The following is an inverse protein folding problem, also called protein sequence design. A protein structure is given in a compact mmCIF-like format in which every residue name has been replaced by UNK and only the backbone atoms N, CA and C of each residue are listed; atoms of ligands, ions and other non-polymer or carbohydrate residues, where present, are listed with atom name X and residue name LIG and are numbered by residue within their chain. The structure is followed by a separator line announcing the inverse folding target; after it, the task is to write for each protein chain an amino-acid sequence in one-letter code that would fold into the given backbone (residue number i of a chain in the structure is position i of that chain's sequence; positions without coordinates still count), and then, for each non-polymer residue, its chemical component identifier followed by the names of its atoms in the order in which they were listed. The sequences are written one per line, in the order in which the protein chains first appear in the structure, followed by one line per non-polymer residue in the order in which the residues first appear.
data_IF_254370980905
#
_entry.id   IF_254370980905
#
_cell.length_a   1.000
_cell.length_b   1.000
_cell.length_c   1.000
_cell.angle_alpha   90.00
_cell.angle_beta   90.00
_cell.angle_gamma   90.00
#
_symmetry.space_group_name_H-M   'P 1'
#
loop_
_entity.id
_entity.type
_entity.pdbx_description
1 polymer ?
#
# COMPACT_ATOMS: atom_id res chain seq x y z
N UNK A 1 -2.41 -8.13 6.78
CA UNK A 1 -0.79 -7.75 6.51
C UNK A 1 -0.57 -9.29 5.74
N UNK A 2 0.41 -9.50 4.75
CA UNK A 2 0.32 -10.60 4.34
C UNK A 2 1.81 -10.55 4.44
N UNK A 3 2.67 -12.01 4.54
CA UNK A 3 3.92 -12.22 4.35
C UNK A 3 5.03 -11.44 4.56
N UNK A 4 4.82 -10.73 2.94
CA UNK A 4 5.37 -9.86 2.08
C UNK A 4 5.41 -8.01 2.16
N UNK A 5 4.53 -8.07 3.58
CA UNK A 5 4.41 -6.38 3.83
C UNK A 5 2.82 -6.09 3.51
N UNK A 6 2.52 -6.24 2.46
CA UNK A 6 1.05 -6.07 1.91
C UNK A 6 -0.05 -5.54 3.18
N UNK A 7 -0.79 -4.93 3.01
CA UNK A 7 -1.93 -4.80 3.52
C UNK A 7 -2.74 -4.60 3.43
N UNK A 8 -4.21 -6.14 3.23
CA UNK A 8 -5.20 -5.95 1.88
C UNK A 8 -6.18 -6.02 2.54
N UNK A 9 -7.01 -5.72 2.35
CA UNK A 9 -8.86 -5.70 2.53
C UNK A 9 -9.37 -7.29 2.23
N UNK A 10 -10.26 -7.82 3.14
CA UNK A 10 -10.99 -9.29 2.79
C UNK A 10 -12.01 -8.95 2.61
N UNK A 11 -13.03 -9.02 1.65
CA UNK A 11 -14.43 -8.55 1.81
C UNK A 11 -15.44 -9.62 2.37
N UNK A 12 -14.86 -10.75 2.61
CA UNK A 12 -15.49 -11.71 3.57
C UNK A 12 -15.73 -11.82 4.98
N UNK A 13 -14.80 -10.79 5.35
CA UNK A 13 -15.01 -10.29 6.63
C UNK A 13 -14.91 -9.16 6.85
N UNK A 14 -15.31 -7.87 6.17
CA UNK A 14 -16.00 -6.86 6.40
C UNK A 14 -17.53 -6.60 7.00
N UNK A 15 -17.05 -5.82 8.06
CA UNK A 15 -18.75 -5.89 8.64
C UNK A 15 -19.06 -4.51 7.73
N UNK A 16 -18.51 -3.87 7.56
CA UNK A 16 -18.96 -2.24 7.39
C UNK A 16 -18.78 -1.37 8.38
N UNK A 17 -18.60 -1.54 9.71
CA UNK A 17 -17.75 -0.91 11.13
C UNK A 17 -17.77 0.61 10.40
N UNK A 18 -16.20 0.70 9.48
CA UNK A 18 -16.13 2.30 9.38
C UNK A 18 -15.00 2.63 10.13
N UNK A 19 -14.31 2.21 11.18
CA UNK A 19 -13.88 2.15 12.38
C UNK A 19 -12.15 1.96 11.67
N UNK A 20 -11.89 1.40 10.34
CA UNK A 20 -10.45 1.37 10.16
C UNK A 20 -10.09 3.26 9.37
N UNK A 21 -11.16 3.70 9.20
CA UNK A 21 -10.95 5.49 8.63
C UNK A 21 -10.84 6.07 10.04
N UNK A 22 -11.18 6.02 11.26
CA UNK A 22 -10.97 6.57 12.50
C UNK A 22 -9.43 6.03 13.41
N UNK A 23 -9.24 4.90 12.92
CA UNK A 23 -8.10 3.92 13.32
C UNK A 23 -6.78 4.69 12.36
N UNK A 24 -7.25 5.12 11.56
CA UNK A 24 -6.01 5.20 10.41
C UNK A 24 -5.37 6.72 10.80
N UNK A 25 -4.39 6.73 11.21
CA UNK A 25 -3.34 8.35 11.08
C UNK A 25 -3.11 8.96 10.00
N UNK A 26 -3.25 8.30 8.80
CA UNK A 26 -2.78 8.87 7.84
C UNK A 26 -4.47 8.96 6.74
N UNK A 27 -5.75 8.69 7.38
CA UNK A 27 -6.59 8.87 6.87
C UNK A 27 -6.76 7.79 5.65
N UNK A 28 -6.40 7.00 4.91
CA UNK A 28 -5.76 6.43 4.34
C UNK A 28 -7.42 6.20 3.39
N UNK A 29 -7.98 4.88 4.27
CA UNK A 29 -9.34 4.05 3.95
C UNK A 29 -10.57 4.74 3.35
N UNK A 30 -11.19 4.69 2.01
CA UNK A 30 -11.91 5.27 1.66
C UNK A 30 -13.00 4.33 1.61
N UNK A 31 -14.44 4.47 0.95
CA UNK A 31 -15.55 3.77 1.18
C UNK A 31 -16.17 4.38 0.18
N UNK A 32 -16.96 3.35 -0.76
CA UNK A 32 -17.98 3.30 -1.56
C UNK A 32 -19.48 3.73 -0.93
N UNK A 33 -20.09 4.73 -0.96
CA UNK A 33 -20.88 5.48 -0.33
C UNK A 33 -22.66 4.63 -0.25
N UNK A 34 -22.57 4.03 -1.51
CA UNK A 34 -23.68 3.22 -2.01
C UNK A 34 -24.23 2.27 -1.50
N UNK A 35 -23.28 1.26 -0.48
CA UNK A 35 -23.85 -0.25 -0.30
C UNK A 35 -23.45 0.19 1.13
N UNK A 36 -24.96 -0.89 1.54
CA UNK A 36 -24.84 -0.97 3.00
C UNK A 36 -23.76 -1.83 3.40
N UNK A 37 -22.82 -2.55 2.35
CA UNK A 37 -21.51 -3.59 2.59
C UNK A 37 -20.17 -2.67 2.01
N UNK A 38 -19.89 -1.56 2.10
CA UNK A 38 -19.35 -0.43 1.22
C UNK A 38 -17.75 -1.68 1.10
N UNK A 39 -17.49 -1.24 0.00
CA UNK A 39 -16.04 -1.75 -0.62
C UNK A 39 -14.87 -0.60 0.22
N UNK A 40 -13.76 -1.05 0.56
CA UNK A 40 -12.82 -0.41 1.09
C UNK A 40 -11.90 -0.09 0.28
N UNK A 41 -11.69 1.23 -0.49
CA UNK A 41 -11.02 1.51 -1.29
C UNK A 41 -9.32 1.84 -0.69
N UNK A 42 -8.83 1.18 -1.08
CA UNK A 42 -7.02 1.39 -0.83
C UNK A 42 -6.09 1.21 -1.49
N UNK A 43 -4.96 1.64 -1.28
CA UNK A 43 -3.55 0.84 -1.65
C UNK A 43 -3.35 -0.57 -1.23
N UNK A 44 -3.35 -1.31 -1.91
CA UNK A 44 -3.20 -3.05 -1.65
C UNK A 44 -1.71 -3.48 -2.12
N UNK A 45 -0.83 -2.47 -2.35
CA UNK A 45 0.36 -2.82 -2.46
C UNK A 45 0.35 -3.15 -4.15
N UNK A 46 -0.42 -3.20 -4.72
CA UNK A 46 -0.58 -4.27 -5.92
C UNK A 46 -0.39 -5.99 -6.14
N UNK A 47 -0.99 -6.16 -4.71
CA UNK A 47 -0.88 -7.48 -4.55
C UNK A 47 -0.66 -8.68 -5.24
N UNK A 48 -1.72 -8.71 -6.29
CA UNK A 48 -2.17 -9.96 -7.35
C UNK A 48 -0.70 -9.69 -8.55
N UNK A 49 -0.23 -8.41 -8.72
CA UNK A 49 1.23 -8.37 -8.82
C UNK A 49 2.37 -8.96 -8.84
N UNK A 50 2.26 -8.80 -7.90
CA UNK A 50 3.62 -9.41 -6.31
C UNK A 50 3.68 -10.42 -7.02
N UNK A 51 2.13 -11.37 -6.38
CA UNK A 51 1.98 -12.74 -6.73
C UNK A 51 2.57 -13.39 -7.85
N UNK A 52 2.75 -12.62 -9.10
CA UNK A 52 3.15 -13.02 -10.70
C UNK A 52 4.36 -12.52 -10.69
N UNK A 53 5.37 -12.09 -9.48
CA UNK A 53 6.72 -11.68 -9.60
C UNK A 53 6.58 -10.48 -10.22
N UNK A 54 5.87 -9.43 -10.62
CA UNK A 54 5.62 -8.24 -11.14
C UNK A 54 5.20 -7.17 -10.07
N UNK A 55 6.54 -5.80 -10.15
CA UNK A 55 6.53 -5.06 -9.85
C UNK A 55 5.28 -4.01 -9.57
N UNK A 56 4.81 -3.33 -8.59
CA UNK A 56 3.71 -2.63 -8.27
C UNK A 56 4.02 -1.30 -9.70
N UNK A 57 2.16 -1.24 -10.15
CA UNK A 57 1.69 -0.59 -11.48
C UNK A 57 3.06 0.89 -11.20
N UNK A 58 2.72 1.44 -10.16
CA UNK A 58 3.40 2.89 -9.82
C UNK A 58 4.51 2.78 -10.02
N UNK A 59 5.05 2.07 -9.29
CA UNK A 59 6.61 1.71 -10.04
C UNK A 59 7.22 1.95 -10.80
N UNK A 60 6.62 0.69 -11.51
CA UNK A 60 6.80 0.26 -12.87
C UNK A 60 6.76 1.34 -14.07
N UNK A 61 5.73 2.95 -14.02
CA UNK A 61 5.52 3.27 -14.46
C UNK A 61 5.95 4.81 -14.42
N UNK A 62 6.77 4.97 -13.42
CA UNK A 62 7.54 5.74 -13.19
C UNK A 62 8.96 5.72 -13.63
N UNK A 63 8.99 6.86 -14.80
CA UNK A 63 9.99 7.34 -15.05
C UNK A 63 11.63 7.68 -14.84
N UNK A 64 11.26 8.16 -14.12
CA UNK A 64 12.67 9.00 -13.25
C UNK A 64 13.50 8.52 -11.76
N UNK A 65 13.28 7.11 -11.78
CA UNK A 65 12.94 6.20 -10.31
C UNK A 65 12.77 6.85 -8.92
N UNK A 66 12.01 7.81 -9.15
CA UNK A 66 11.83 8.26 -7.99
C UNK A 66 11.01 7.05 -7.00
N UNK A 67 10.55 6.53 -7.26
CA UNK A 67 9.18 5.51 -7.02
C UNK A 67 10.33 3.88 -6.91
N UNK A 68 10.89 3.32 -5.68
CA UNK A 68 11.42 2.75 -5.53
C UNK A 68 10.71 1.48 -4.92
N UNK A 69 11.24 0.04 -5.25
CA UNK A 69 10.46 -1.26 -4.96
C UNK A 69 11.69 -2.44 -4.92
N UNK A 70 11.40 -2.75 -3.37
CA UNK A 70 12.31 -3.89 -2.82
C UNK A 70 12.86 -4.58 -1.51
N UNK A 71 12.84 -5.32 -0.59
CA UNK A 71 13.34 -5.57 0.39
C UNK A 71 13.53 -4.31 1.22
N UNK A 72 12.70 -3.97 2.48
CA UNK A 72 12.36 -2.78 3.20
C UNK A 72 13.90 -2.76 3.67
N UNK A 73 14.95 -3.49 4.28
CA UNK A 73 16.15 -3.59 4.47
C UNK A 73 16.80 -2.67 3.56
N UNK A 74 16.83 -3.34 2.23
CA UNK A 74 17.90 -2.41 1.23
C UNK A 74 17.00 -0.82 1.09
N UNK A 75 16.41 -0.85 0.76
CA UNK A 75 15.20 0.58 0.91
C UNK A 75 15.69 1.50 1.92
N UNK A 76 15.79 0.72 3.57
CA UNK A 76 15.73 1.64 4.35
C UNK A 76 17.32 2.16 4.49
N UNK A 77 18.53 1.60 3.67
CA UNK A 77 19.64 1.92 3.82
C UNK A 77 19.41 3.23 2.39
N UNK A 78 19.55 2.85 1.43
CA UNK A 78 19.44 3.95 -0.09
C UNK A 78 18.78 5.09 0.76
N UNK A 79 17.31 4.96 1.55
CA UNK A 79 16.72 6.59 1.95
C UNK A 79 17.68 6.79 2.81
N UNK A 80 18.54 6.36 3.97
CA UNK A 80 19.32 6.94 4.56
C UNK A 80 20.36 7.71 3.93
N UNK A 81 21.28 7.27 3.39
CA UNK A 81 22.17 7.90 2.47
C UNK A 81 21.77 8.84 1.65
N UNK A 82 20.77 8.81 0.80
CA UNK A 82 19.94 10.23 0.17
C UNK A 82 19.32 11.00 0.95
N UNK A 83 19.32 11.15 2.36
CA UNK A 83 18.82 12.09 3.01
C UNK A 83 20.32 12.61 3.87
N UNK A 84 21.32 11.87 3.79
CA UNK A 84 22.70 11.98 4.50
C UNK A 84 23.18 12.78 3.48
N UNK A 85 23.21 12.41 2.01
CA UNK A 85 23.87 13.32 1.25
C UNK A 85 23.30 14.81 0.62
N UNK A 86 21.84 14.49 0.81
CA UNK A 86 21.01 15.94 0.70
C UNK A 86 19.78 16.04 1.70
N UNK A 87 20.35 16.90 3.22
CA UNK A 87 19.38 17.05 3.84
C UNK A 87 18.28 17.64 4.12
#
# INVERSE_FOLDING_TARGET
KTREGPVIWHPDRCMGCRYCMVSCPFDVPKFEYHNWNPSIQKCNLCWERLQEGRRPACVAACPTDTLMFGPKRELMEIARVRIYNHP
#
